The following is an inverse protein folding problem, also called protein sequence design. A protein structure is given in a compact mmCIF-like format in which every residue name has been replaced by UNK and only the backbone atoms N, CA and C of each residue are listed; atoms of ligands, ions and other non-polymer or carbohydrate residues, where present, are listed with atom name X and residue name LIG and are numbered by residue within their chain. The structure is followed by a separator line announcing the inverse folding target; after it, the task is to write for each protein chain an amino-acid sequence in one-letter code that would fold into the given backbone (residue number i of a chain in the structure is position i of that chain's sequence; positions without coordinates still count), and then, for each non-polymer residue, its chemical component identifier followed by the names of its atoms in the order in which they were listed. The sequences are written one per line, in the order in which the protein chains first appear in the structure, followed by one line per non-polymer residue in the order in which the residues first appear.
data_IF_510113976099
#
_entry.id   IF_510113976099
#
_cell.length_a   1.000
_cell.length_b   1.000
_cell.length_c   1.000
_cell.angle_alpha   90.00
_cell.angle_beta   90.00
_cell.angle_gamma   90.00
#
_symmetry.space_group_name_H-M   'P 1'
#
loop_
_entity.id
_entity.type
_entity.pdbx_description
1 polymer ?
#
# COMPACT_ATOMS: atom_id res chain seq x y z
N UNK A 1 -6.75 -9.25 -20.00
CA UNK A 1 -6.40 -9.96 -19.23
C UNK A 1 -4.61 -9.23 -18.93
N UNK A 2 -4.94 -8.58 -17.63
CA UNK A 2 -3.60 -8.49 -17.21
C UNK A 2 -2.27 -9.46 -16.69
N UNK A 3 -1.37 -9.47 -17.37
CA UNK A 3 -0.42 -10.32 -16.57
C UNK A 3 0.68 -10.19 -15.60
N UNK A 4 0.38 -10.69 -14.36
CA UNK A 4 1.76 -10.07 -13.64
C UNK A 4 2.95 -9.94 -14.26
N UNK A 5 3.98 -9.28 -13.56
CA UNK A 5 5.13 -9.07 -14.56
C UNK A 5 5.95 -10.05 -14.06
N UNK A 6 6.63 -10.81 -15.26
CA UNK A 6 7.74 -12.43 -14.91
C UNK A 6 8.46 -12.06 -14.51
N UNK A 7 9.17 -10.93 -14.16
CA UNK A 7 11.04 -10.79 -13.46
C UNK A 7 10.65 -11.20 -12.14
N UNK A 8 9.44 -11.04 -11.75
CA UNK A 8 10.00 -12.25 -9.76
C UNK A 8 10.00 -13.32 -9.73
N UNK A 9 9.37 -14.48 -11.19
CA UNK A 9 9.87 -15.74 -11.36
C UNK A 9 10.86 -15.93 -11.33
N UNK A 10 12.18 -15.22 -11.60
CA UNK A 10 13.34 -15.55 -11.65
C UNK A 10 13.81 -15.87 -10.56
N UNK A 11 13.59 -15.22 -9.52
CA UNK A 11 14.02 -14.65 -7.96
C UNK A 11 13.81 -16.34 -7.29
N UNK A 12 14.56 -16.62 -6.39
CA UNK A 12 14.51 -17.64 -5.37
C UNK A 12 12.92 -17.83 -4.25
N UNK A 13 12.62 -18.93 -3.88
CA UNK A 13 10.71 -18.84 -3.88
C UNK A 13 11.44 -17.96 -2.13
N UNK A 14 12.59 -18.08 -1.45
CA UNK A 14 12.49 -17.46 -0.33
C UNK A 14 12.12 -16.10 -0.25
N UNK A 15 13.47 -15.36 -1.57
CA UNK A 15 13.09 -13.98 -1.56
C UNK A 15 11.96 -13.46 -2.09
N UNK A 16 11.13 -13.81 -2.34
CA UNK A 16 9.44 -13.38 -2.86
C UNK A 16 8.93 -13.19 -1.89
N UNK A 17 8.76 -14.79 -1.04
CA UNK A 17 7.90 -14.51 0.33
C UNK A 17 8.36 -13.73 1.03
N UNK A 18 9.81 -13.84 1.42
CA UNK A 18 10.11 -12.70 2.45
C UNK A 18 9.94 -11.41 1.90
N UNK A 19 9.92 -10.88 0.81
CA UNK A 19 9.53 -9.82 0.82
C UNK A 19 8.33 -9.46 0.30
N UNK A 20 7.37 -10.47 0.02
CA UNK A 20 5.78 -10.49 0.21
C UNK A 20 4.93 -9.75 1.58
N UNK A 21 6.11 -10.71 2.46
CA UNK A 21 6.17 -10.90 3.96
C UNK A 21 6.52 -9.61 4.15
N UNK A 22 7.27 -8.74 3.93
CA UNK A 22 7.80 -8.14 4.97
C UNK A 22 9.04 -8.82 5.79
N UNK A 23 9.63 -9.75 5.42
CA UNK A 23 10.43 -10.53 6.41
C UNK A 23 9.30 -11.62 7.07
N UNK A 24 9.39 -11.16 8.30
CA UNK A 24 8.34 -11.92 9.57
C UNK A 24 7.07 -11.08 10.07
N UNK A 25 7.09 -10.50 9.61
CA UNK A 25 5.77 -9.39 10.15
C UNK A 25 4.80 -9.97 9.42
N UNK A 26 4.63 -10.84 8.22
CA UNK A 26 3.34 -10.43 7.89
C UNK A 26 2.83 -12.38 8.51
N UNK A 27 3.39 -12.98 9.39
CA UNK A 27 3.58 -13.99 10.61
C UNK A 27 2.33 -13.00 11.59
N UNK A 28 2.76 -11.91 12.10
CA UNK A 28 2.10 -11.53 13.08
C UNK A 28 0.71 -11.78 13.56
N UNK A 29 -0.24 -11.43 14.35
CA UNK A 29 -1.12 -11.52 14.56
C UNK A 29 -1.85 -10.20 13.61
N UNK A 30 -3.21 -10.21 12.82
CA UNK A 30 -3.58 -8.91 12.48
C UNK A 30 -2.67 -8.47 11.43
N UNK A 31 -2.04 -8.91 10.24
CA UNK A 31 -0.65 -8.79 9.43
C UNK A 31 -0.85 -7.21 8.71
N UNK A 32 -2.23 -7.34 7.82
CA UNK A 32 -2.48 -5.82 7.36
C UNK A 32 -2.05 -4.79 8.32
N UNK A 33 -2.10 -4.47 9.54
CA UNK A 33 -1.91 -3.44 10.42
C UNK A 33 -0.48 -3.61 10.30
N UNK A 34 0.54 -4.99 10.55
CA UNK A 34 1.75 -4.50 9.99
C UNK A 34 2.08 -3.86 8.95
N UNK A 35 1.46 -4.16 7.94
CA UNK A 35 1.91 -3.74 6.20
C UNK A 35 1.83 -2.65 6.38
N UNK A 36 0.63 -2.11 7.05
CA UNK A 36 -0.26 -0.68 6.77
C UNK A 36 0.84 0.27 8.06
N UNK A 37 1.37 0.02 8.74
CA UNK A 37 2.09 1.00 9.93
C UNK A 37 3.75 0.72 9.56
N UNK A 38 4.14 -0.30 8.68
CA UNK A 38 5.32 0.10 7.83
C UNK A 38 5.60 1.24 7.04
N UNK A 39 4.20 0.72 6.18
CA UNK A 39 3.65 2.38 5.41
C UNK A 39 4.06 3.48 5.77
N UNK A 40 3.14 3.38 7.00
CA UNK A 40 3.64 4.97 7.29
C UNK A 40 4.80 5.40 7.70
N UNK A 41 5.68 4.17 8.71
CA UNK A 41 6.99 4.28 8.60
C UNK A 41 7.76 4.63 7.60
N UNK A 42 7.36 4.16 6.30
CA UNK A 42 8.10 4.23 5.12
C UNK A 42 7.85 5.76 4.71
N UNK A 43 6.48 5.81 4.66
CA UNK A 43 6.55 7.39 4.12
C UNK A 43 6.95 8.89 4.97
N UNK A 44 6.76 8.41 6.47
CA UNK A 44 7.15 9.32 6.99
C UNK A 44 9.01 9.59 6.99
N UNK A 45 9.50 8.51 6.88
CA UNK A 45 11.02 8.64 6.96
C UNK A 45 11.66 9.02 5.36
N UNK A 46 11.19 8.33 4.40
CA UNK A 46 11.76 8.48 3.03
C UNK A 46 11.18 9.30 2.38
N UNK A 47 9.72 9.37 1.76
CA UNK A 47 8.28 9.56 1.10
C UNK A 47 8.24 11.52 1.57
N UNK A 48 7.69 11.76 2.92
CA UNK A 48 7.24 13.07 3.32
C UNK A 48 8.21 13.95 2.84
N UNK A 49 9.55 13.99 2.53
CA UNK A 49 10.81 15.07 2.29
C UNK A 49 10.69 15.36 0.66
N UNK A 50 9.88 14.78 -0.08
CA UNK A 50 10.26 14.39 -1.45
C UNK A 50 8.89 15.48 -1.89
N UNK A 51 9.25 15.82 -2.91
CA UNK A 51 7.97 16.39 -3.76
C UNK A 51 6.41 15.93 -3.94
N UNK A 52 5.30 16.13 -4.14
CA UNK A 52 4.88 15.02 -4.48
C UNK A 52 4.85 14.55 -5.96
N UNK A 53 5.27 15.16 -6.84
CA UNK A 53 5.88 14.54 -8.25
C UNK A 53 6.51 13.56 -8.31
N UNK A 54 7.77 13.96 -7.28
CA UNK A 54 9.16 12.61 -7.05
C UNK A 54 8.35 11.43 -6.05
N UNK A 55 7.24 11.71 -5.04
CA UNK A 55 6.63 10.84 -4.40
C UNK A 55 6.16 10.06 -5.17
N UNK A 56 4.86 10.74 -6.23
CA UNK A 56 4.37 9.98 -7.14
C UNK A 56 5.36 9.19 -8.20
N UNK A 57 6.08 9.42 -8.28
CA UNK A 57 7.06 8.38 -9.20
C UNK A 57 7.66 7.04 -8.62
N UNK A 58 7.95 7.39 -7.58
CA UNK A 58 8.36 6.49 -6.47
C UNK A 58 7.82 5.35 -5.71
N UNK A 59 6.36 6.21 -5.75
CA UNK A 59 5.23 5.08 -5.72
C UNK A 59 4.51 4.09 -6.62
N UNK A 60 4.65 5.14 -7.61
CA UNK A 60 4.18 3.99 -8.67
C UNK A 60 5.39 2.99 -9.50
N UNK A 61 6.65 2.97 -8.81
CA UNK A 61 7.39 1.72 -8.86
C UNK A 61 7.41 1.11 -7.94
N UNK A 62 7.44 1.18 -7.02
CA UNK A 62 6.80 0.34 -5.87
C UNK A 62 5.89 -0.45 -5.60
N UNK A 63 4.62 0.46 -6.48
CA UNK A 63 3.61 -0.22 -6.92
C UNK A 63 3.61 -1.61 -7.99
N UNK A 64 4.70 -1.31 -9.21
CA UNK A 64 5.09 -1.89 -10.01
C UNK A 64 5.86 -3.35 -9.68
N UNK A 65 6.20 -2.97 -8.78
CA UNK A 65 7.54 -4.22 -7.70
C UNK A 65 6.52 -4.84 -7.37
N UNK A 66 5.38 -4.10 -6.29
CA UNK A 66 4.35 -5.25 -5.40
C UNK A 66 3.87 -5.70 -6.06
N UNK A 67 3.32 -5.85 -7.15
CA UNK A 67 2.68 -6.41 -8.47
C UNK A 67 3.27 -7.94 -8.78
N UNK A 68 4.63 -7.44 -8.90
CA UNK A 68 5.33 -8.42 -9.33
C UNK A 68 5.35 -9.81 -8.26
N UNK A 69 5.90 -9.29 -6.87
CA UNK A 69 6.28 -9.84 -6.06
C UNK A 69 5.14 -10.23 -5.03
N UNK A 70 3.65 -9.79 -4.80
CA UNK A 70 2.47 -10.00 -4.50
C UNK A 70 1.98 -11.52 -5.44
N UNK A 71 1.89 -11.04 -7.00
CA UNK A 71 1.84 -12.27 -7.53
C UNK A 71 2.50 -13.26 -8.01
N UNK A 72 3.68 -13.22 -7.80
CA UNK A 72 4.46 -14.50 -7.93
C UNK A 72 4.25 -15.48 -5.86
N UNK A 73 3.98 -14.40 -5.01
CA UNK A 73 3.93 -14.87 -3.69
C UNK A 73 2.46 -15.71 -3.46
N UNK A 74 1.63 -15.55 -3.76
CA UNK A 74 0.59 -16.24 -4.20
C UNK A 74 0.29 -17.73 -4.54
N UNK A 75 1.48 -17.77 -5.74
CA UNK A 75 1.27 -18.68 -6.86
C UNK A 75 2.79 -20.16 -5.78
N UNK A 76 3.74 -19.18 -5.11
CA UNK A 76 4.17 -19.70 -4.51
C UNK A 76 3.83 -20.79 -2.88
N UNK A 77 3.30 -19.95 -2.29
CA UNK A 77 2.10 -19.99 -1.05
C UNK A 77 0.73 -21.25 -1.58
N UNK A 78 0.63 -20.99 -2.77
CA UNK A 78 -0.53 -21.80 -3.30
C UNK A 78 -1.80 -21.23 -2.64
N UNK A 79 -2.10 -19.70 -2.50
CA UNK A 79 -2.96 -19.37 -2.06
C UNK A 79 -3.43 -17.92 -2.75
N UNK A 80 -4.88 -17.72 -2.83
CA UNK A 80 -5.19 -16.73 -3.11
C UNK A 80 -5.42 -15.87 -2.15
N UNK A 81 -4.93 -14.45 -2.48
CA UNK A 81 -5.22 -13.41 -1.57
C UNK A 81 -4.75 -13.94 -0.30
N UNK A 82 -3.39 -14.58 0.52
CA UNK A 82 -2.82 -14.99 1.41
C UNK A 82 -2.19 -13.42 2.39
N UNK A 83 -3.44 -13.39 3.26
CA UNK A 83 -3.37 -13.02 4.46
C UNK A 83 -1.88 -12.23 5.10
N UNK A 84 -0.93 -13.40 5.25
CA UNK A 84 0.58 -13.26 5.92
C UNK A 84 0.91 -12.19 4.31
N UNK A 85 0.60 -12.13 3.12
CA UNK A 85 1.44 -11.26 1.91
C UNK A 85 0.87 -9.80 2.55
N UNK A 86 1.55 -8.75 2.93
CA UNK A 86 1.15 -7.49 3.29
C UNK A 86 2.00 -5.95 2.69
N UNK A 87 3.01 -6.44 1.64
CA UNK A 87 3.41 -5.97 0.40
C UNK A 87 2.59 -4.57 -0.29
N UNK A 88 1.33 -5.24 -0.72
CA UNK A 88 0.92 -4.68 -1.07
C UNK A 88 0.00 -3.36 -0.18
N UNK A 89 -0.05 -3.93 0.97
CA UNK A 89 -0.71 -2.47 1.67
C UNK A 89 -0.02 -1.50 2.00
N UNK A 90 1.61 -2.26 2.57
CA UNK A 90 3.14 -1.31 2.49
C UNK A 90 2.79 -0.41 1.61
N UNK A 91 3.32 -0.55 0.23
CA UNK A 91 3.01 0.29 -1.14
C UNK A 91 1.81 1.39 -1.00
N UNK A 92 0.64 0.46 -0.80
CA UNK A 92 -0.31 1.35 -1.14
C UNK A 92 -0.53 2.58 0.24
N UNK A 93 0.02 2.43 1.33
CA UNK A 93 -0.18 2.86 2.71
C UNK A 93 0.52 4.37 2.26
N UNK A 94 1.64 5.03 2.17
CA UNK A 94 1.90 5.85 1.54
C UNK A 94 1.15 7.32 0.76
N UNK A 95 0.47 6.35 -0.24
CA UNK A 95 -0.32 7.06 -1.45
C UNK A 95 -1.74 7.55 -1.00
N UNK A 96 -2.43 7.52 0.43
CA UNK A 96 -3.03 8.68 1.48
C UNK A 96 -2.72 9.22 1.32
N UNK A 97 -1.03 10.37 1.00
CA UNK A 97 -0.71 11.60 1.79
C UNK A 97 -0.18 12.24 0.26
N UNK A 98 -0.61 11.34 -0.77
CA UNK A 98 0.06 12.28 -1.97
C UNK A 98 -1.06 13.83 -1.77
N UNK A 99 -0.26 14.99 -2.07
CA UNK A 99 -0.61 16.05 -2.40
C UNK A 99 -0.80 16.94 -1.06
N UNK A 100 -0.31 15.87 0.28
CA UNK A 100 0.13 16.86 1.28
C UNK A 100 1.79 17.02 1.87
N UNK A 101 2.61 16.85 0.91
CA UNK A 101 4.09 16.92 1.59
C UNK A 101 4.34 18.01 1.78
N UNK A 102 3.84 19.10 1.97
CA UNK A 102 3.95 20.68 2.48
C UNK A 102 3.83 20.75 3.81
N UNK A 103 2.71 19.13 4.38
CA UNK A 103 2.50 19.24 5.81
C UNK A 103 3.73 18.37 6.41
N UNK A 104 4.61 17.73 5.64
CA UNK A 104 5.52 16.90 6.53
C UNK A 104 6.48 17.58 7.50
N UNK A 105 6.76 18.53 7.64
CA UNK A 105 7.18 19.33 9.02
C UNK A 105 6.11 20.20 9.97
N UNK A 106 4.70 19.94 9.30
CA UNK A 106 3.45 20.58 10.53
C UNK A 106 3.31 20.14 11.72
N UNK A 107 3.45 20.87 12.94
CA UNK A 107 3.03 20.47 14.19
C UNK A 107 1.99 19.21 14.15
N UNK A 108 1.10 19.46 13.45
CA UNK A 108 0.37 18.62 13.29
C UNK A 108 0.49 17.05 12.51
N UNK A 109 1.39 16.86 12.46
CA UNK A 109 1.76 15.72 11.51
C UNK A 109 1.59 14.58 11.15
N UNK A 110 1.78 14.37 13.39
CA UNK A 110 1.13 13.24 13.60
C UNK A 110 -0.61 12.66 13.66
N UNK A 111 -0.94 13.87 13.80
CA UNK A 111 -2.62 13.29 13.57
C UNK A 111 -2.93 13.29 12.16
N UNK A 112 -2.18 13.55 11.26
CA UNK A 112 -2.22 13.87 9.53
C UNK A 112 -2.00 11.97 9.13
N UNK A 113 -0.65 11.33 9.87
CA UNK A 113 -1.08 10.34 9.58
C UNK A 113 -1.45 9.63 10.70
N UNK A 114 -1.81 9.35 11.82
CA UNK A 114 -3.02 8.89 12.50
C UNK A 114 -4.09 8.83 11.47
N UNK A 115 -4.56 9.85 11.01
CA UNK A 115 -6.07 10.00 10.84
C UNK A 115 -5.93 9.41 9.04
N UNK A 116 -4.71 9.46 8.11
CA UNK A 116 -4.87 8.61 7.23
C UNK A 116 -4.87 7.20 7.33
N UNK A 117 -3.95 6.46 8.48
CA UNK A 117 -3.81 5.08 9.02
C UNK A 117 -5.25 4.55 8.83
N UNK A 118 -6.25 5.17 9.68
CA UNK A 118 -7.38 4.53 10.16
C UNK A 118 -8.09 4.66 9.11
N UNK A 119 -8.20 5.77 7.86
CA UNK A 119 -8.91 6.06 7.07
C UNK A 119 -8.67 4.83 6.05
N UNK A 120 -7.06 4.82 6.09
CA UNK A 120 -6.93 3.81 5.06
C UNK A 120 -7.38 1.84 5.31
N UNK A 121 -6.94 1.72 6.40
CA UNK A 121 -7.40 0.86 7.75
C UNK A 121 -9.09 0.74 7.17
N UNK A 122 -9.80 1.41 7.43
CA UNK A 122 -11.02 1.26 7.34
C UNK A 122 -11.94 1.21 5.58
N UNK A 123 -11.04 1.66 4.87
CA UNK A 123 -11.45 1.35 3.22
C UNK A 123 -11.30 0.29 2.49
N UNK A 124 -9.72 0.28 3.18
CA UNK A 124 -9.39 -1.41 2.89
C UNK A 124 -9.71 -2.70 3.49
N UNK A 125 -10.62 -2.65 4.45
CA UNK A 125 -11.27 -3.34 5.11
C UNK A 125 -12.72 -3.74 4.79
N UNK A 126 -13.60 -2.04 4.30
CA UNK A 126 -14.71 -2.02 3.93
C UNK A 126 -14.87 -2.34 2.34
N UNK A 127 -13.81 -2.12 1.72
CA UNK A 127 -13.63 -2.04 -0.08
C UNK A 127 -15.08 -1.61 -0.30
N UNK A 128 -15.47 -0.36 -0.28
CA UNK A 128 -16.43 0.19 -0.65
C UNK A 128 -16.63 0.24 -2.67
N UNK A 129 -17.19 0.35 -2.65
CA UNK A 129 -17.86 1.21 -4.38
C UNK A 129 -17.44 -0.05 -5.28
N UNK A 130 -17.29 -1.50 -4.83
CA UNK A 130 -17.16 -2.70 -5.93
C UNK A 130 -15.41 -2.81 -5.68
N UNK A 131 -14.76 -2.56 -5.48
CA UNK A 131 -13.10 -2.54 -5.67
C UNK A 131 -12.93 -3.86 -5.42
N UNK A 132 -13.75 -4.83 -4.70
CA UNK A 132 -13.84 -6.77 -5.16
C UNK A 132 -13.74 -6.92 -6.21
N UNK A 133 -14.25 -5.98 -6.85
CA UNK A 133 -14.93 -6.36 -8.36
C UNK A 133 -13.48 -6.51 -8.96
N UNK A 134 -12.58 -5.98 -8.45
CA UNK A 134 -10.58 -6.27 -9.57
C UNK A 134 -10.13 -6.36 -8.82
N UNK A 135 -10.95 -8.22 -7.70
CA UNK A 135 -10.18 -9.53 -7.19
C UNK A 135 -10.56 -10.23 -8.19
N UNK A 136 -11.51 -10.00 -9.25
CA UNK A 136 -11.42 -10.98 -10.40
C UNK A 136 -10.31 -10.75 -11.45
N UNK A 137 -9.46 -10.17 -11.37
CA UNK A 137 -7.91 -9.93 -11.94
C UNK A 137 -7.10 -10.64 -11.00
N UNK A 138 -7.07 -11.60 -11.27
CA UNK A 138 -6.62 -12.87 -10.19
C UNK A 138 -4.47 -12.27 -10.68
N UNK A 139 -4.15 -12.94 -9.53
CA UNK A 139 -2.87 -12.33 -8.86
C UNK A 139 -2.09 -10.86 -8.66
N UNK A 140 -0.60 -10.73 -8.50
CA UNK A 140 -1.11 -9.19 -8.10
C UNK A 140 -1.56 -8.12 -8.30
N UNK A 141 -1.85 -8.39 -9.40
CA UNK A 141 -2.48 -6.93 -9.99
C UNK A 141 -3.63 -6.97 -9.30
N UNK A 142 -4.86 -7.92 -8.59
CA UNK A 142 -5.76 -7.76 -8.36
C UNK A 142 -5.65 -6.56 -6.77
N UNK A 143 -4.75 -7.80 -5.90
CA UNK A 143 -4.53 -7.51 -4.73
C UNK A 143 -3.67 -6.13 -4.58
N UNK A 144 -2.93 -5.84 -5.57
CA UNK A 144 -2.34 -4.30 -4.91
C UNK A 144 -3.57 -3.32 -5.79
N UNK A 145 -3.68 -3.35 -6.77
CA UNK A 145 -4.37 -2.33 -7.29
C UNK A 145 -5.94 -2.43 -6.01
N UNK A 146 -6.43 -3.27 -5.86
CA UNK A 146 -7.54 -2.96 -4.45
C UNK A 146 -6.98 -1.81 -3.43
N UNK A 147 -5.95 -2.22 -2.95
CA UNK A 147 -4.98 -1.38 -1.64
C UNK A 147 -4.63 0.24 -2.12
N UNK A 148 -4.30 0.00 -3.80
CA UNK A 148 -3.91 1.26 -4.11
C UNK A 148 -5.10 2.09 -4.44
N UNK A 149 -6.22 1.37 -4.91
CA UNK A 149 -7.62 2.19 -5.32
C UNK A 149 -7.98 3.01 -4.11
N UNK A 150 -8.26 2.12 -2.79
CA UNK A 150 -8.38 2.43 -1.85
C UNK A 150 -7.89 3.54 -0.88
N UNK A 151 -6.46 3.38 -1.21
CA UNK A 151 -5.09 4.70 -0.75
C UNK A 151 -5.69 5.46 -1.67
N UNK A 152 -5.69 5.73 -2.68
CA UNK A 152 -6.79 7.46 -3.54
C UNK A 152 -7.93 7.81 -3.43
N UNK A 153 -8.57 7.03 -2.84
CA UNK A 153 -9.49 7.41 -2.22
C UNK A 153 -9.42 8.28 -0.78
N UNK A 154 -8.89 7.49 0.07
CA UNK A 154 -7.93 8.35 1.13
C UNK A 154 -7.29 9.47 0.98
N UNK A 155 -6.68 9.33 0.17
CA UNK A 155 -5.87 10.75 -0.56
C UNK A 155 -6.77 11.90 -0.94
N UNK A 156 -7.76 11.45 -1.51
CA UNK A 156 -9.00 12.69 -1.97
C UNK A 156 -9.17 13.37 -0.41
N UNK A 157 -9.90 12.53 0.64
CA UNK A 157 -10.75 13.02 1.54
C UNK A 157 -9.89 13.42 2.17
N UNK A 158 -8.46 12.88 2.84
CA UNK A 158 -6.88 13.73 3.62
C UNK A 158 -6.89 14.73 2.80
N UNK A 159 -6.60 15.13 1.30
CA UNK A 159 -6.62 16.33 0.92
C UNK A 159 -7.52 17.52 1.57
N UNK A 160 -8.90 17.06 1.01
CA UNK A 160 -9.81 17.99 1.89
C UNK A 160 -9.91 18.17 2.87
N UNK A 161 -9.58 17.79 3.49
CA UNK A 161 -9.87 17.14 5.30
C UNK A 161 -8.93 17.71 5.83
N UNK A 162 -7.75 17.74 5.41
CA UNK A 162 -6.19 18.48 6.01
C UNK A 162 -6.79 20.52 5.63
N UNK A 163 -6.90 20.76 4.33
CA UNK A 163 -6.75 22.31 3.92
C UNK A 163 -7.91 22.51 4.65
N UNK A 164 -8.64 22.34 4.99
CA UNK A 164 -10.27 22.73 5.12
C UNK A 164 -9.39 22.98 7.15
N UNK A 165 -8.91 21.65 7.40
CA UNK A 165 -8.66 22.10 9.00
C UNK A 165 -7.58 22.92 9.28
N UNK A 166 -6.27 23.07 8.63
CA UNK A 166 -5.26 23.74 8.55
C UNK A 166 -5.25 25.36 7.78
N UNK A 167 -5.72 25.10 6.41
CA UNK A 167 -6.07 26.58 5.91
C UNK A 167 -6.58 27.47 6.35
#
# INVERSE_FOLDING_TARGET
MMRNPKWARFWPDKVVVKLATLGSMGDLKAPGTWGSAMGIVFYAVFISHLSDFTAAIVLAAATYFAIGICGEAEKRLKKVDPGEVILDEFVAMPMCFLGLSAYGSHPKFFWILLAGFLLFRFFDILKPLGIKKLQRYHGGFGVVIDDVAAALMVAVIMNFGVRFWLG
#
